data_IF_580313982545
#
_entry.id   IF_580313982545
#
_cell.length_a   1.000
_cell.length_b   1.000
_cell.length_c   1.000
_cell.angle_alpha   90.00
_cell.angle_beta   90.00
_cell.angle_gamma   90.00
#
_symmetry.space_group_name_H-M   'P 1'
#
loop_
_entity.id
_entity.type
_entity.pdbx_description
1 polymer ?
#
# COMPACT_ATOMS: atom_id res chain seq x y z
N UNK A 1 -12.96 -13.99 -7.35
CA UNK A 1 -11.89 -14.24 -7.92
C UNK A 1 -11.46 -15.27 -8.71
N UNK A 2 -10.86 -14.94 -10.25
CA UNK A 2 -10.48 -15.79 -10.99
C UNK A 2 -9.55 -16.81 -10.37
N UNK A 3 -9.85 -18.00 -10.84
CA UNK A 3 -8.56 -19.25 -10.54
C UNK A 3 -7.37 -18.98 -10.85
N UNK A 4 -7.10 -18.49 -11.95
CA UNK A 4 -5.74 -17.61 -12.23
C UNK A 4 -4.92 -17.03 -11.14
N UNK A 5 -5.66 -16.42 -9.96
CA UNK A 5 -5.56 -15.73 -9.15
C UNK A 5 -4.09 -16.49 -8.12
N UNK A 6 -4.73 -17.35 -7.56
CA UNK A 6 -4.35 -18.19 -7.00
C UNK A 6 -2.66 -18.45 -7.28
N UNK A 7 -2.31 -18.69 -8.16
CA UNK A 7 -0.85 -19.13 -8.42
C UNK A 7 -0.05 -17.85 -8.13
N UNK A 8 -0.73 -16.54 -7.98
CA UNK A 8 -0.15 -15.50 -7.48
C UNK A 8 -0.05 -15.21 -5.92
N UNK A 9 -1.14 -16.00 -5.13
CA UNK A 9 -1.35 -15.87 -3.91
C UNK A 9 -0.23 -16.76 -3.27
N UNK A 10 -0.07 -16.30 -1.69
CA UNK A 10 0.75 -16.94 -0.95
C UNK A 10 0.29 -16.92 0.39
N UNK A 11 0.83 -18.13 1.30
CA UNK A 11 0.28 -18.28 2.48
C UNK A 11 0.85 -16.88 3.35
N UNK A 12 0.12 -15.80 3.88
CA UNK A 12 0.76 -14.62 4.38
C UNK A 12 1.18 -14.80 6.03
N UNK A 13 1.11 -16.34 6.48
CA UNK A 13 1.49 -16.83 7.71
C UNK A 13 3.01 -17.55 7.36
N UNK A 14 3.33 -18.22 5.97
CA UNK A 14 4.24 -18.89 5.86
C UNK A 14 5.08 -18.93 4.32
N UNK A 15 4.58 -17.98 3.47
CA UNK A 15 5.16 -17.75 1.75
C UNK A 15 4.57 -18.86 1.08
N UNK A 16 4.00 -20.30 2.00
CA UNK A 16 3.66 -21.19 0.86
C UNK A 16 3.14 -21.05 -0.30
N UNK A 17 3.09 -21.66 -1.40
CA UNK A 17 1.62 -21.40 -1.98
C UNK A 17 0.63 -22.13 -1.58
N UNK A 18 -0.45 -21.99 -2.11
CA UNK A 18 -2.01 -22.30 -1.61
C UNK A 18 -2.34 -22.77 -2.90
N UNK A 19 -3.03 -23.73 -2.24
CA UNK A 19 -4.27 -24.88 -3.10
C UNK A 19 -5.53 -24.43 -2.92
N UNK A 20 -6.42 -24.56 -4.14
CA UNK A 20 -7.83 -24.19 -4.11
C UNK A 20 -8.41 -25.31 -3.59
N UNK A 21 -9.01 -25.44 -2.70
CA UNK A 21 -10.22 -26.64 -2.69
C UNK A 21 -11.59 -26.18 -2.10
N UNK A 22 -12.81 -27.18 -2.48
CA UNK A 22 -14.10 -26.79 -2.81
C UNK A 22 -14.57 -25.82 -2.98
N UNK A 23 -13.96 -25.51 -4.35
CA UNK A 23 -14.11 -24.42 -5.49
C UNK A 23 -14.98 -24.69 -6.35
N UNK A 24 -16.02 -24.50 -7.00
CA UNK A 24 -16.90 -23.98 -8.48
C UNK A 24 -16.51 -23.17 -8.86
N UNK A 25 -16.61 -23.46 -10.16
CA UNK A 25 -16.77 -21.99 -11.05
C UNK A 25 -15.27 -21.49 -11.47
N UNK A 26 -15.50 -20.07 -12.48
CA UNK A 26 -14.35 -19.06 -12.73
C UNK A 26 -15.12 -18.07 -13.23
N UNK A 27 -15.30 -16.50 -12.34
CA UNK A 27 -14.60 -16.45 -11.05
C UNK A 27 -15.51 -17.72 -9.82
N UNK A 28 -14.17 -18.02 -8.75
CA UNK A 28 -14.61 -18.68 -8.09
C UNK A 28 -15.41 -17.49 -6.93
N UNK A 29 -16.78 -17.39 -6.09
CA UNK A 29 -17.20 -16.97 -5.20
C UNK A 29 -17.34 -17.45 -4.11
N UNK A 30 -17.03 -18.80 -3.88
CA UNK A 30 -16.73 -19.29 -2.40
C UNK A 30 -15.63 -20.79 -2.87
N UNK A 31 -15.38 -21.06 -1.49
CA UNK A 31 -14.06 -22.21 -1.46
C UNK A 31 -12.94 -21.69 -0.12
N UNK A 32 -12.11 -22.48 -0.39
CA UNK A 32 -11.02 -23.05 1.12
C UNK A 32 -9.86 -22.45 -0.02
N UNK A 33 -8.40 -21.94 0.63
CA UNK A 33 -7.32 -21.71 0.45
C UNK A 33 -6.94 -22.60 1.45
N UNK A 34 -5.82 -23.54 0.60
CA UNK A 34 -5.00 -23.99 2.21
C UNK A 34 -3.31 -24.55 1.34
N UNK A 35 -2.08 -24.26 2.17
CA UNK A 35 -0.96 -24.61 2.10
C UNK A 35 -0.68 -25.62 2.86
N UNK A 36 0.55 -26.35 2.26
CA UNK A 36 0.75 -27.67 2.90
C UNK A 36 1.55 -27.77 4.43
N UNK A 37 1.38 -26.58 4.75
CA UNK A 37 1.68 -26.45 6.30
C UNK A 37 0.05 -26.36 6.82
N UNK A 38 -0.65 -26.72 6.69
CA UNK A 38 -2.37 -26.39 7.43
C UNK A 38 -2.86 -25.61 7.77
N UNK A 39 -2.47 -24.26 7.09
CA UNK A 39 -3.03 -22.92 7.39
C UNK A 39 -4.48 -23.02 6.24
N UNK A 40 -5.09 -22.51 6.41
CA UNK A 40 -6.63 -22.21 5.58
C UNK A 40 -6.86 -21.19 6.15
N UNK A 41 -8.03 -20.44 4.72
CA UNK A 41 -8.03 -19.31 4.39
C UNK A 41 -9.54 -19.51 3.52
N UNK A 42 -10.50 -18.43 4.59
CA UNK A 42 -11.83 -18.63 3.21
C UNK A 42 -11.96 -17.50 2.13
N UNK A 43 -12.37 -18.47 0.79
CA UNK A 43 -13.16 -17.02 -0.15
C UNK A 43 -14.21 -17.12 0.38
N UNK A 44 -15.00 -15.93 0.57
CA UNK A 44 -16.55 -15.69 -0.06
C UNK A 44 -16.59 -14.74 -0.70
N UNK A 45 -17.77 -14.35 -1.01
CA UNK A 45 -18.25 -13.22 -2.01
C UNK A 45 -16.99 -12.98 -3.33
N UNK A 46 -16.40 -14.62 -3.78
CA UNK A 46 -15.15 -13.78 -4.60
C UNK A 46 -13.73 -13.30 -3.75
N UNK A 47 -13.63 -13.24 -2.67
CA UNK A 47 -12.83 -12.23 -1.90
C UNK A 47 -12.09 -13.51 -1.19
N UNK A 48 -10.73 -13.87 -0.49
CA UNK A 48 -9.91 -14.33 -0.26
C UNK A 48 -9.69 -13.84 0.87
N UNK A 49 -9.63 -14.19 2.00
CA UNK A 49 -9.75 -13.55 3.63
C UNK A 49 -8.39 -14.45 4.04
N UNK A 50 -7.46 -13.60 3.35
CA UNK A 50 -5.78 -13.80 3.88
C UNK A 50 -5.60 -13.12 4.82
N UNK A 51 -5.87 -12.73 5.89
CA UNK A 51 -5.98 -11.91 7.20
C UNK A 51 -4.58 -12.74 7.87
N UNK A 52 -3.33 -12.11 8.04
CA UNK A 52 -2.24 -12.34 9.29
C UNK A 52 -1.89 -10.67 9.92
N UNK A 53 -1.39 -11.06 11.35
CA UNK A 53 -1.72 -12.16 11.83
C UNK A 53 -2.97 -12.41 12.23
N UNK A 54 -3.45 -13.47 12.83
CA UNK A 54 -5.23 -13.51 13.14
C UNK A 54 -5.43 -12.46 14.58
N UNK A 55 -5.07 -12.49 15.66
CA UNK A 55 -4.80 -11.06 15.88
C UNK A 55 -4.49 -9.65 15.56
N UNK A 56 -5.15 -8.85 15.47
CA UNK A 56 -4.58 -8.02 14.39
C UNK A 56 -3.63 -6.90 15.40
N UNK A 57 -2.67 -6.40 15.73
CA UNK A 57 -2.26 -5.40 16.06
C UNK A 57 -3.38 -4.38 16.57
N UNK A 58 -3.42 -3.08 17.90
CA UNK A 58 -4.57 -2.76 18.20
C UNK A 58 -4.58 -1.25 17.37
N UNK A 59 -3.84 -0.87 16.62
CA UNK A 59 -4.44 0.19 15.33
C UNK A 59 -4.80 -0.53 14.47
N UNK A 60 -4.27 -1.14 13.91
CA UNK A 60 -4.79 -2.46 12.91
C UNK A 60 -6.62 -2.53 12.97
N UNK A 61 -6.57 -2.87 14.26
CA UNK A 61 -7.66 -3.99 14.48
C UNK A 61 -9.01 -2.69 14.62
N UNK A 62 -8.44 -1.07 15.20
CA UNK A 62 -9.20 -0.04 15.57
C UNK A 62 -9.62 0.58 14.04
N UNK A 63 -8.45 0.76 12.90
CA UNK A 63 -8.78 1.24 11.86
C UNK A 63 -9.87 1.06 11.14
N UNK A 64 -9.55 -1.18 10.92
CA UNK A 64 -10.37 -1.98 10.25
C UNK A 64 -12.00 -1.47 10.92
N UNK A 65 -12.07 -1.52 12.21
CA UNK A 65 -13.72 -1.01 12.81
C UNK A 65 -14.05 0.00 12.41
N UNK A 66 -13.57 1.26 12.63
CA UNK A 66 -13.62 1.95 11.97
C UNK A 66 -14.20 2.37 10.33
N UNK A 67 -13.32 1.40 9.69
CA UNK A 67 -13.68 1.81 8.26
C UNK A 67 -14.69 0.83 7.72
N UNK A 68 -14.74 -0.16 8.51
CA UNK A 68 -15.67 -1.24 8.38
C UNK A 68 -17.46 -0.48 8.71
N UNK A 69 -17.24 0.52 9.56
CA UNK A 69 -18.26 1.39 9.99
C UNK A 69 -18.69 2.24 8.97
N UNK A 70 -17.66 3.13 8.52
CA UNK A 70 -17.79 4.15 8.03
C UNK A 70 -17.62 4.06 6.56
N UNK A 71 -17.47 2.67 5.72
CA UNK A 71 -17.67 2.44 4.29
C UNK A 71 -18.41 3.21 3.34
N UNK A 72 -19.84 2.81 3.90
CA UNK A 72 -20.48 4.16 2.79
C UNK A 72 -20.24 5.30 2.46
N UNK A 73 -20.11 6.04 3.39
CA UNK A 73 -19.86 7.56 3.90
C UNK A 73 -18.50 7.99 3.52
N UNK A 74 -17.10 6.93 3.50
CA UNK A 74 -15.88 7.26 3.16
C UNK A 74 -16.22 8.51 2.18
N UNK A 75 -16.56 8.62 0.71
CA UNK A 75 -16.29 8.96 0.19
C UNK A 75 -16.75 10.53 -0.24
N UNK A 76 -17.86 10.92 0.36
CA UNK A 76 -18.43 12.11 1.02
C UNK A 76 -17.08 13.36 2.23
N UNK A 77 -16.58 12.45 2.95
CA UNK A 77 -15.60 12.68 3.72
C UNK A 77 -14.25 13.03 2.48
N UNK A 78 -13.76 12.31 1.97
CA UNK A 78 -12.81 12.66 0.64
C UNK A 78 -13.31 13.69 0.15
N UNK A 79 -14.18 13.94 -0.83
CA UNK A 79 -14.78 15.35 -1.28
C UNK A 79 -14.53 16.49 -0.65
N UNK A 80 -15.17 16.23 0.95
CA UNK A 80 -15.07 17.66 1.47
C UNK A 80 -13.61 18.08 1.91
N UNK A 81 -12.68 17.09 2.02
CA UNK A 81 -11.28 16.70 2.03
C UNK A 81 -10.76 18.04 1.17
N UNK A 82 -10.88 17.64 -0.31
CA UNK A 82 -10.44 18.13 -1.63
C UNK A 82 -10.55 19.26 -1.62
N UNK A 83 -11.85 19.70 -1.48
CA UNK A 83 -13.14 20.57 -1.25
C UNK A 83 -12.34 21.99 -0.34
N UNK A 84 -11.94 21.37 0.99
CA UNK A 84 -11.36 22.10 1.88
C UNK A 84 -9.90 22.31 1.52
N UNK A 85 -8.97 21.81 0.54
CA UNK A 85 -7.64 22.19 0.33
C UNK A 85 -8.17 23.29 -0.86
N UNK A 86 -9.07 23.17 -1.67
CA UNK A 86 -9.60 24.01 -3.03
C UNK A 86 -8.65 23.56 -4.12
N UNK A 87 -8.40 22.37 -4.10
CA UNK A 87 -7.59 21.01 -5.03
C UNK A 87 -8.47 20.22 -6.15
N UNK A 88 -8.27 20.12 -6.85
CA UNK A 88 -8.93 19.32 -7.89
C UNK A 88 -8.35 18.28 -7.74
N UNK A 89 -9.74 16.93 -7.03
CA UNK A 89 -9.59 15.46 -7.21
C UNK A 89 -8.97 14.91 -8.22
N UNK A 90 -10.07 14.80 -9.49
CA UNK A 90 -9.18 14.15 -10.77
C UNK A 90 -7.88 14.63 -11.07
N UNK A 91 -7.54 15.86 -11.07
CA UNK A 91 -5.94 16.50 -11.57
C UNK A 91 -5.22 15.93 -9.93
N UNK A 92 -5.34 15.66 -9.01
CA UNK A 92 -4.63 15.28 -7.97
C UNK A 92 -4.15 13.81 -8.17
N UNK A 93 -5.18 13.10 -8.04
CA UNK A 93 -5.07 11.32 -8.41
C UNK A 93 -4.41 11.21 -9.68
N UNK A 94 -4.79 11.83 -10.61
CA UNK A 94 -4.04 11.64 -11.81
C UNK A 94 -2.49 11.71 -11.88
N UNK A 95 -2.14 13.10 -11.42
CA UNK A 95 -0.67 13.13 -10.82
C UNK A 95 0.13 12.36 -9.89
N UNK A 96 -0.68 11.70 -9.17
CA UNK A 96 -0.38 10.44 -8.09
C UNK A 96 0.03 9.22 -8.69
N UNK A 97 -1.05 8.48 -10.00
CA UNK A 97 -1.04 7.14 -10.73
C UNK A 97 0.19 7.42 -11.65
N UNK A 98 0.00 9.11 -12.16
CA UNK A 98 1.63 8.79 -13.46
C UNK A 98 2.85 8.71 -13.14
N UNK A 99 2.61 8.67 -11.74
CA UNK A 99 4.21 8.14 -10.89
C UNK A 99 4.71 6.83 -11.17
N UNK A 100 3.69 5.91 -10.96
CA UNK A 100 3.71 4.38 -11.54
C UNK A 100 4.18 4.20 -12.41
N UNK A 101 4.30 5.38 -13.66
CA UNK A 101 4.70 4.73 -15.10
C UNK A 101 4.36 3.49 -15.84
N UNK A 102 2.90 3.64 -15.59
CA UNK A 102 2.24 2.06 -15.66
C UNK A 102 1.79 1.83 -17.65
N UNK A 103 2.27 1.33 -17.82
CA UNK A 103 2.05 0.40 -19.07
C UNK A 103 0.63 -0.02 -19.10
N UNK A 104 0.01 0.02 -20.99
CA UNK A 104 -1.50 -1.05 -20.69
C UNK A 104 -0.74 -2.24 -20.43
N UNK A 105 -1.89 -2.87 -19.95
CA UNK A 105 -1.77 -4.41 -19.79
C UNK A 105 -0.61 -5.15 -18.12
N UNK A 106 -0.51 -4.10 -18.04
CA UNK A 106 0.55 -3.34 -16.70
C UNK A 106 -0.37 -4.71 -14.94
N UNK A 107 -0.06 -5.12 -13.89
CA UNK A 107 -0.59 -5.65 -13.06
C UNK A 107 -0.04 -5.05 -12.40
N UNK A 108 -0.88 -4.29 -11.19
CA UNK A 108 -0.90 -3.42 -10.54
C UNK A 108 -1.45 -3.94 -8.83
N UNK A 109 -0.35 -3.47 -7.81
CA UNK A 109 -1.39 -4.09 -6.85
C UNK A 109 -1.25 -2.74 -6.21
N UNK A 110 -2.80 -2.48 -5.77
CA UNK A 110 -3.23 -1.26 -4.58
C UNK A 110 -3.31 -1.74 -3.40
N UNK A 111 -2.54 -1.20 -2.08
CA UNK A 111 -2.90 -1.25 -0.86
C UNK A 111 -3.59 -0.60 -0.12
N UNK A 112 -4.08 -0.97 0.95
CA UNK A 112 -5.32 0.05 1.12
C UNK A 112 -6.04 0.34 0.60
N UNK A 113 -6.46 -0.08 -0.27
CA UNK A 113 -7.69 0.96 -1.63
C UNK A 113 -8.95 1.02 -1.67
N UNK A 114 -9.13 0.85 0.01
CA UNK A 114 -10.23 1.28 0.28
C UNK A 114 -11.94 1.57 -0.72
N UNK A 115 -12.60 2.26 -0.90
CA UNK A 115 -13.57 2.43 -1.54
C UNK A 115 -13.13 2.55 -3.10
N UNK A 116 -11.67 2.36 -3.58
CA UNK A 116 -11.51 2.15 -4.77
C UNK A 116 -11.78 3.74 -5.28
N UNK A 117 -11.32 4.80 -4.85
CA UNK A 117 -11.24 6.43 -5.39
C UNK A 117 -10.59 6.29 -6.17
N UNK A 118 -8.89 6.15 -6.33
CA UNK A 118 -7.33 6.27 -6.55
C UNK A 118 -7.71 4.60 -7.58
N UNK A 119 -8.05 3.54 -7.35
CA UNK A 119 -8.44 2.36 -8.33
C UNK A 119 -8.61 2.97 -9.94
N UNK A 120 -10.09 3.80 -10.18
CA UNK A 120 -10.32 3.97 -11.15
C UNK A 120 -9.58 4.71 -12.71
N UNK A 121 -8.51 5.28 -11.53
CA UNK A 121 -7.03 6.12 -12.31
C UNK A 121 -6.15 5.00 -12.75
N UNK A 122 -5.74 4.33 -12.00
CA UNK A 122 -5.01 3.10 -12.45
C UNK A 122 -5.56 2.51 -13.67
N UNK A 123 -6.98 1.71 -13.16
CA UNK A 123 -7.62 0.71 -14.66
C UNK A 123 -7.78 1.61 -15.59
N UNK A 124 -7.55 3.23 -15.54
CA UNK A 124 -7.45 3.84 -16.76
C UNK A 124 -6.47 4.27 -17.57
N UNK A 125 -5.03 3.70 -17.18
CA UNK A 125 -3.60 3.54 -17.10
C UNK A 125 -3.56 2.03 -17.88
N UNK A 126 -3.77 0.98 -17.30
CA UNK A 126 -3.56 0.14 -17.61
C UNK A 126 -4.38 -0.83 -18.44
N UNK A 127 -5.60 -0.37 -18.89
CA UNK A 127 -6.39 -0.73 -19.77
C UNK A 127 -7.19 -1.79 -19.68
N UNK A 128 -7.73 -2.44 -20.47
CA UNK A 128 -9.03 -4.00 -20.42
C UNK A 128 -7.94 -5.29 -19.99
N UNK A 129 -6.52 -5.29 -20.66
CA UNK A 129 -5.45 -6.44 -21.04
C UNK A 129 -4.69 -6.39 -19.71
N UNK A 130 -4.82 -5.27 -18.75
CA UNK A 130 -4.29 -5.02 -17.37
C UNK A 130 -5.18 -5.64 -15.85
N UNK A 131 -4.63 -5.85 -14.59
CA UNK A 131 -5.26 -6.27 -13.88
C UNK A 131 -4.82 -5.34 -12.67
N UNK A 132 -5.85 -4.94 -12.01
CA UNK A 132 -5.54 -4.09 -10.70
C UNK A 132 -5.93 -5.28 -9.25
N UNK A 133 -4.87 -5.51 -8.41
CA UNK A 133 -5.56 -6.31 -7.44
C UNK A 133 -5.49 -5.30 -6.07
N UNK A 134 -6.64 -4.84 -5.41
CA UNK A 134 -7.06 -4.24 -5.06
C UNK A 134 -7.62 -5.13 -3.42
N UNK A 135 -6.00 -4.58 -2.55
CA UNK A 135 -6.52 -5.22 -1.45
C UNK A 135 -6.81 -4.13 -0.28
N UNK A 136 -7.26 -4.67 0.48
CA UNK A 136 -7.73 -3.68 1.93
C UNK A 136 -8.06 -4.97 3.51
N UNK A 137 -7.53 -4.10 4.32
CA UNK A 137 -8.20 -5.39 5.36
C UNK A 137 -9.34 -4.68 6.20
N UNK A 138 -9.98 -4.25 5.60
CA UNK A 138 -11.70 -3.80 5.83
C UNK A 138 -12.41 -4.77 4.56
N UNK A 139 -13.17 -5.54 4.80
CA UNK A 139 -14.23 -5.97 3.62
C UNK A 139 -15.60 -5.17 2.96
N UNK A 140 -15.93 -4.20 4.18
CA UNK A 140 -16.80 -3.20 3.84
C UNK A 140 -16.22 -2.35 2.88
N UNK A 141 -15.18 -1.83 3.04
CA UNK A 141 -14.35 -1.02 1.79
C UNK A 141 -14.33 -1.57 0.39
N UNK A 142 -13.74 -2.94 0.33
CA UNK A 142 -14.11 -3.85 -0.53
C UNK A 142 -15.23 -3.65 -1.42
N UNK A 143 -15.64 -4.03 -0.54
CA UNK A 143 -17.63 -4.31 -1.43
C UNK A 143 -18.05 -3.00 -1.48
N UNK A 144 -18.22 -1.78 -1.25
CA UNK A 144 -17.62 -0.21 -1.91
C UNK A 144 -17.41 -0.47 -3.07
N UNK A 145 -15.55 -0.78 -3.24
CA UNK A 145 -14.75 -0.53 -4.09
C UNK A 145 -15.89 -1.58 -5.47
N UNK A 146 -16.18 -2.69 -4.85
CA UNK A 146 -16.47 -3.68 -6.22
C UNK A 146 -17.82 -3.36 -7.13
N UNK A 147 -18.39 -2.27 -5.86
CA UNK A 147 -20.06 -2.27 -6.70
C UNK A 147 -19.28 -0.47 -7.41
N UNK A 148 -18.89 -0.06 -6.87
CA UNK A 148 -18.18 1.09 -8.10
C UNK A 148 -17.14 1.07 -9.05
N UNK A 149 -15.81 0.07 -9.54
CA UNK A 149 -15.46 -0.99 -10.01
C UNK A 149 -15.70 -1.53 -10.84
N UNK A 150 -17.30 -1.79 -10.97
CA UNK A 150 -18.06 -2.63 -11.45
C UNK A 150 -17.54 -2.79 -13.58
N UNK A 151 -16.84 -3.86 -13.83
CA UNK A 151 -16.26 -4.32 -15.47
C UNK A 151 -14.91 -3.99 -15.40
N UNK A 152 -14.47 -3.04 -14.49
CA UNK A 152 -12.98 -3.23 -14.39
C UNK A 152 -12.24 -4.48 -14.14
N UNK A 153 -11.38 -4.87 -14.51
CA UNK A 153 -10.32 -5.81 -14.49
C UNK A 153 -10.16 -5.74 -13.02
N UNK A 154 -10.50 -6.05 -11.46
CA UNK A 154 -9.92 -6.03 -10.79
C UNK A 154 -10.05 -7.27 -9.85
N UNK A 155 -9.29 -7.92 -8.90
CA UNK A 155 -9.37 -9.11 -8.28
C UNK A 155 -9.47 -8.28 -7.02
N UNK A 156 -9.93 -8.45 -5.72
CA UNK A 156 -10.17 -7.81 -4.44
C UNK A 156 -9.58 -9.16 -3.52
N UNK A 157 -8.43 -8.49 -2.50
CA UNK A 157 -8.07 -9.36 -1.71
C UNK A 157 -8.58 -8.77 -0.29
N UNK A 158 -8.96 -9.61 0.90
CA UNK A 158 -8.81 -8.97 2.48
C UNK A 158 -7.45 -9.78 3.26
N UNK A 159 -6.37 -8.47 3.04
CA UNK A 159 -5.83 -8.98 4.07
C UNK A 159 -4.68 -7.39 4.79
N UNK A 160 -3.86 -7.95 5.46
CA UNK A 160 -3.07 -6.65 6.63
C UNK A 160 -1.75 -6.72 5.15
N UNK A 161 -1.72 -5.27 5.31
CA UNK A 161 -0.44 -4.56 3.97
C UNK A 161 0.33 -5.15 4.30
N UNK A 162 0.67 -5.01 5.98
CA UNK A 162 2.25 -5.83 6.44
C UNK A 162 2.70 -7.22 6.09
N UNK A 163 1.85 -7.69 5.70
CA UNK A 163 1.85 -9.19 5.61
C UNK A 163 0.99 -9.54 4.01
N UNK A 164 1.74 -8.89 3.14
CA UNK A 164 1.05 -9.20 1.92
C UNK A 164 1.01 -10.48 0.96
N UNK A 165 -0.09 -11.51 0.88
CA UNK A 165 -0.36 -12.32 0.57
C UNK A 165 0.03 -12.77 -0.82
N UNK A 166 1.24 -12.46 -1.54
CA UNK A 166 1.04 -12.56 -2.81
C UNK A 166 2.85 -13.14 -2.85
N UNK A 167 2.82 -13.87 -3.58
CA UNK A 167 4.22 -14.07 -4.35
C UNK A 167 5.65 -12.83 -5.18
N UNK A 168 6.64 -13.28 -4.76
CA UNK A 168 7.89 -11.94 -4.90
C UNK A 168 7.48 -12.10 -6.61
N UNK A 169 8.19 -10.46 -6.70
CA UNK A 169 7.98 -10.10 -8.71
C UNK A 169 6.67 -10.09 -8.77
N UNK A 170 6.00 -10.27 -8.73
CA UNK A 170 4.75 -10.59 -9.52
C UNK A 170 3.98 -9.35 -9.43
N UNK A 171 4.31 -7.76 -9.20
CA UNK A 171 3.20 -6.89 -9.53
C UNK A 171 4.83 -5.65 -10.31
N UNK A 172 3.90 -5.32 -11.42
CA UNK A 172 4.54 -4.20 -12.41
C UNK A 172 4.72 -3.00 -11.48
N UNK A 173 4.03 -2.66 -10.45
CA UNK A 173 4.17 -1.40 -9.59
C UNK A 173 2.96 -1.36 -8.36
N UNK A 174 2.85 -1.18 -7.36
CA UNK A 174 2.03 -1.08 -6.05
C UNK A 174 1.95 0.63 -5.78
N UNK A 175 1.09 0.65 -5.66
CA UNK A 175 0.63 2.56 -5.05
C UNK A 175 -0.33 1.83 -3.31
N UNK A 176 -0.17 2.82 -2.60
CA UNK A 176 -1.07 2.97 -1.66
C UNK A 176 -1.11 5.06 -1.12
N UNK A 177 -2.42 5.11 -0.72
CA UNK A 177 -2.52 6.60 -0.38
C UNK A 177 -3.55 6.68 0.41
N UNK A 178 -3.02 7.02 1.71
CA UNK A 178 -4.11 7.59 2.74
C UNK A 178 -4.50 6.13 3.44
N UNK A 179 -3.81 6.30 4.69
CA UNK A 179 -3.85 5.30 5.68
C UNK A 179 -2.18 4.38 6.72
N UNK A 180 -1.01 5.08 5.80
CA UNK A 180 0.27 3.62 6.37
C UNK A 180 0.69 4.89 7.51
N UNK A 181 0.50 5.89 7.74
CA UNK A 181 0.43 6.34 9.15
C UNK A 181 -0.25 5.73 10.51
N UNK A 182 -1.24 4.79 10.43
CA UNK A 182 -2.03 4.25 11.27
C UNK A 182 -1.53 2.44 11.13
N UNK A 183 -0.72 2.25 9.96
CA UNK A 183 -0.42 0.78 10.27
C UNK A 183 0.38 0.95 11.38
N UNK A 184 0.38 -0.66 11.68
CA UNK A 184 1.29 -1.24 12.97
C UNK A 184 2.71 -1.63 13.04
N UNK A 185 2.55 -1.44 11.50
CA UNK A 185 4.26 -1.92 11.06
C UNK A 185 4.40 -1.50 9.91
N UNK A 186 4.28 -0.04 9.52
CA UNK A 186 4.96 0.64 8.39
C UNK A 186 5.79 0.23 7.87
N UNK A 187 6.91 -0.54 8.55
CA UNK A 187 8.13 -0.47 8.02
C UNK A 187 8.06 -2.16 6.75
N UNK A 188 7.51 -2.77 7.54
CA UNK A 188 7.12 -4.27 6.74
C UNK A 188 6.11 -3.87 5.58
N UNK A 189 5.50 -3.34 5.88
CA UNK A 189 4.06 -2.93 4.78
C UNK A 189 5.56 -2.51 3.76
N UNK A 190 5.90 -1.81 3.98
CA UNK A 190 6.88 -0.91 2.61
C UNK A 190 8.09 -2.21 2.06
N UNK A 191 8.27 -2.68 2.99
CA UNK A 191 9.29 -3.76 2.64
C UNK A 191 8.60 -4.93 1.36
N UNK A 192 6.75 -5.46 2.48
CA UNK A 192 6.09 -6.29 1.31
C UNK A 192 5.34 -5.82 -0.27
N UNK A 193 5.78 -4.39 0.20
CA UNK A 193 5.01 -3.71 -1.52
C UNK A 193 6.35 -3.68 -1.97
N UNK A 194 7.69 -3.36 -1.41
CA UNK A 194 8.71 -3.44 -2.51
C UNK A 194 8.87 -5.25 -2.80
N UNK A 195 8.93 -5.90 -1.62
CA UNK A 195 8.63 -7.79 -2.23
C UNK A 195 8.02 -8.16 -3.27
N UNK A 196 6.81 -7.75 -3.35
CA UNK A 196 5.82 -7.93 -4.75
C UNK A 196 5.93 -7.23 -5.59
N UNK A 197 6.66 -6.24 -6.08
CA UNK A 197 6.96 -5.54 -6.69
C UNK A 197 8.13 -5.43 -7.66
N UNK A 198 8.30 -6.47 -9.30
CA UNK A 198 9.38 -6.56 -9.40
C UNK A 198 10.58 -5.40 -9.32
N UNK A 199 11.31 -6.59 -10.25
CA UNK A 199 13.21 -5.41 -10.08
C UNK A 199 12.79 -4.55 -11.32
N UNK A 200 13.01 -2.98 -10.79
CA UNK A 200 12.62 -2.07 -11.90
C UNK A 200 10.78 -1.14 -12.39
N UNK A 201 10.31 -1.88 -11.07
CA UNK A 201 8.98 -1.58 -10.75
C UNK A 201 8.86 -0.69 -10.04
N UNK A 202 7.59 0.07 -9.81
CA UNK A 202 7.23 1.70 -9.22
C UNK A 202 6.59 1.28 -8.10
N UNK A 203 6.99 1.76 -6.83
CA UNK A 203 6.46 1.92 -5.61
C UNK A 203 5.64 3.50 -5.40
N UNK A 204 4.52 3.53 -5.03
CA UNK A 204 4.04 5.23 -4.78
C UNK A 204 3.28 4.67 -3.36
N UNK A 205 3.41 5.78 -2.61
CA UNK A 205 3.10 5.40 -1.23
C UNK A 205 2.81 6.90 -0.72
N UNK A 206 1.71 7.77 -0.47
CA UNK A 206 1.27 8.92 0.27
C UNK A 206 0.64 8.74 1.52
N UNK A 207 0.49 9.70 2.38
CA UNK A 207 -0.21 10.05 3.43
C UNK A 207 -0.27 11.18 3.99
N UNK A 208 -0.97 11.67 4.86
CA UNK A 208 -0.80 12.62 5.57
C UNK A 208 0.20 13.19 6.70
N UNK A 209 0.98 14.53 5.69
CA UNK A 209 2.09 15.65 6.99
C UNK A 209 1.91 16.56 6.48
N UNK A 210 2.45 17.50 7.51
CA UNK A 210 2.56 19.05 7.00
C UNK A 210 4.12 18.81 6.96
N UNK A 211 4.13 19.90 5.76
CA UNK A 211 5.57 20.19 5.42
C UNK A 211 6.19 20.98 6.45
N UNK A 212 7.54 20.13 6.45
CA UNK A 212 8.38 20.44 7.69
C UNK A 212 8.35 22.13 7.68
N UNK A 213 8.49 22.55 6.80
CA UNK A 213 8.49 24.12 6.28
C UNK A 213 7.67 25.22 7.31
N UNK A 214 5.89 24.36 6.67
CA UNK A 214 4.68 24.69 7.54
C UNK A 214 4.42 24.37 8.83
N UNK A 215 5.39 23.63 9.61
CA UNK A 215 4.83 22.65 11.13
C UNK A 215 4.96 24.33 11.94
N UNK A 216 5.87 25.21 11.92
CA UNK A 216 5.49 26.31 12.60
C UNK A 216 5.18 27.61 12.51
N UNK A 217 4.43 27.24 11.05
CA UNK A 217 3.35 28.12 10.63
C UNK A 217 2.43 28.44 11.12
N UNK A 218 1.45 29.79 11.18
CA UNK A 218 -0.38 29.40 11.71
C UNK A 218 -0.68 28.48 11.20
N UNK A 219 -0.63 28.38 9.54
CA UNK A 219 -1.89 27.04 8.79
C UNK A 219 -1.14 25.75 9.44
N UNK A 220 0.36 25.56 9.64
CA UNK A 220 0.27 24.36 9.89
C UNK A 220 0.39 23.81 11.31
N UNK A 221 -0.05 25.07 12.29
CA UNK A 221 -0.35 24.67 13.78
C UNK A 221 -1.78 24.66 13.64
N UNK A 222 -2.78 25.13 12.52
CA UNK A 222 -4.17 24.84 12.73
C UNK A 222 -4.89 23.48 11.84
N UNK A 223 -3.62 22.92 10.90
CA UNK A 223 -3.79 22.25 10.29
C UNK A 223 -3.20 20.71 11.34
N UNK A 224 -2.76 20.61 12.08
CA UNK A 224 -2.27 19.57 12.93
C UNK A 224 -3.05 19.74 14.24
N UNK A 225 -3.83 20.65 14.66
CA UNK A 225 -4.90 21.09 16.02
C UNK A 225 -6.07 20.72 15.00
N UNK A 226 -6.55 20.89 13.83
CA UNK A 226 -7.79 20.30 13.39
C UNK A 226 -7.29 18.27 13.10
N UNK A 227 -6.44 17.55 12.87
CA UNK A 227 -6.25 16.36 12.59
C UNK A 227 -5.11 15.89 13.20
N UNK A 228 -5.06 15.29 14.17
CA UNK A 228 -3.36 14.68 14.81
C UNK A 228 -2.69 14.24 13.58
N UNK A 229 -3.24 13.35 12.09
CA UNK A 229 -2.41 12.57 11.46
C UNK A 229 -1.81 13.57 10.42
N UNK A 230 -1.97 14.69 10.68
CA UNK A 230 -0.94 15.56 10.14
C UNK A 230 0.19 16.26 10.92
N UNK A 231 0.33 15.42 12.35
CA UNK A 231 1.75 15.57 13.24
C UNK A 231 2.58 14.34 12.31
N UNK A 232 2.44 13.15 11.58
CA UNK A 232 3.39 12.45 11.22
C UNK A 232 4.18 12.63 10.43
N UNK A 233 5.40 12.14 10.20
CA UNK A 233 6.52 12.66 9.00
C UNK A 233 6.36 11.21 8.02
N UNK A 234 6.66 12.20 6.89
CA UNK A 234 7.40 10.61 5.98
C UNK A 234 8.20 9.61 6.26
N UNK A 235 7.52 8.33 6.12
CA UNK A 235 8.53 7.29 6.90
C UNK A 235 9.94 6.96 5.63
N UNK A 236 10.76 7.81 5.54
CA UNK A 236 11.85 7.77 5.08
C UNK A 236 13.03 6.83 5.59
N UNK A 237 12.83 6.84 6.69
CA UNK A 237 13.76 5.80 7.33
C UNK A 237 12.68 4.01 7.25
N UNK A 238 11.95 3.97 7.09
CA UNK A 238 11.18 2.74 6.96
C UNK A 238 11.13 2.54 5.57
N UNK A 239 12.06 3.22 4.42
CA UNK A 239 12.41 2.73 3.21
C UNK A 239 12.98 1.17 2.69
N UNK A 240 12.43 0.55 2.02
CA UNK A 240 13.29 -0.77 1.48
C UNK A 240 14.80 -0.45 1.41
N UNK A 241 15.63 -0.79 1.74
CA UNK A 241 17.03 -0.52 1.65
C UNK A 241 17.19 -0.77 0.00
N UNK A 242 16.56 -1.01 -0.88
CA UNK A 242 17.16 -1.41 -2.45
C UNK A 242 16.56 -0.19 -2.86
N UNK A 243 15.71 -0.05 -2.09
CA UNK A 243 14.68 1.32 -2.99
C UNK A 243 16.02 2.41 -3.63
N UNK A 244 15.21 2.70 -4.98
CA UNK A 244 16.06 3.60 -5.67
C UNK A 244 15.15 5.07 -6.45
N UNK A 245 16.14 5.51 -6.96
CA UNK A 245 15.20 6.72 -7.33
C UNK A 245 14.55 7.77 -6.79
N UNK A 246 14.54 7.21 -5.16
CA UNK A 246 13.51 8.02 -4.59
C UNK A 246 13.18 9.71 -4.38
N UNK A 247 12.25 9.45 -4.90
CA UNK A 247 11.31 11.63 -4.69
C UNK A 247 10.25 11.55 -3.59
N UNK A 248 10.22 12.23 -3.17
CA UNK A 248 9.28 13.13 -2.30
C UNK A 248 8.34 14.17 -2.73
N UNK A 249 7.19 14.70 -2.51
CA UNK A 249 6.75 15.50 -3.14
C UNK A 249 5.70 15.91 -2.13
N UNK A 250 5.30 16.93 -2.06
CA UNK A 250 4.07 17.69 -1.08
C UNK A 250 3.22 17.90 -2.30
N UNK A 251 1.80 17.75 -1.84
CA UNK A 251 0.54 18.10 -2.49
C UNK A 251 -0.58 18.03 -1.56
N UNK A 252 -1.97 18.84 -1.97
CA UNK A 252 -2.89 18.83 -1.05
C UNK A 252 -2.51 20.39 -0.22
N UNK A 253 -1.77 21.14 -0.57
CA UNK A 253 -1.71 22.42 0.53
C UNK A 253 -0.37 22.61 0.70
N UNK A 254 0.72 21.56 0.99
CA UNK A 254 1.82 20.96 1.54
C UNK A 254 1.40 19.97 2.53
N UNK A 255 0.35 19.73 3.03
CA UNK A 255 -0.46 18.85 3.98
C UNK A 255 -0.52 17.43 3.88
N UNK A 256 0.15 16.97 2.49
CA UNK A 256 0.29 15.14 2.36
C UNK A 256 1.64 15.30 1.72
N UNK A 257 2.19 14.10 2.06
CA UNK A 257 3.51 13.81 0.92
C UNK A 257 3.15 13.15 0.23
N UNK A 258 3.93 12.30 -1.01
CA UNK A 258 3.74 11.56 -1.91
C UNK A 258 5.58 11.20 -1.86
N UNK A 259 5.64 10.00 -1.62
CA UNK A 259 7.22 9.36 -1.93
C UNK A 259 7.05 8.34 -3.22
N UNK A 260 7.48 8.27 -4.36
CA UNK A 260 7.84 7.94 -5.11
C UNK A 260 9.59 6.78 -4.98
N UNK A 261 9.26 5.38 -5.25
CA UNK A 261 10.90 5.37 -5.65
C UNK A 261 10.64 3.71 -6.46
N UNK A 262 11.40 3.64 -7.25
CA UNK A 262 11.98 2.26 -7.62
C UNK A 262 12.56 1.23 -7.16
N UNK A 263 11.90 0.33 -7.38
CA UNK A 263 12.65 -1.34 -6.68
C UNK A 263 13.88 -2.16 -7.45
N UNK A 264 15.16 -2.05 -6.82
CA UNK A 264 16.38 -1.89 -7.06
C UNK A 264 16.85 -3.43 -6.97
N UNK A 265 17.56 -3.89 -7.65
CA UNK A 265 18.44 -5.12 -7.97
C UNK A 265 18.95 -5.55 -6.72
N UNK A 266 18.73 -6.73 -5.79
CA UNK A 266 19.81 -6.86 -4.92
C UNK A 266 19.52 -6.23 -3.65
N UNK A 267 20.04 -6.55 -2.21
CA UNK A 267 19.55 -5.86 -0.94
C UNK A 267 20.52 -4.53 -1.20
N UNK A 268 19.76 -2.80 -0.60
CA UNK A 268 20.79 -1.88 -0.89
C UNK A 268 22.21 -2.15 -0.18
N UNK A 269 23.07 -2.02 -0.95
CA UNK A 269 24.21 -1.85 -0.59
C UNK A 269 24.65 -0.17 -0.17
N UNK A 270 24.44 0.15 1.59
CA UNK A 270 24.85 0.87 1.98
C UNK A 270 26.31 0.70 2.63
N UNK A 271 26.85 0.22 2.55
CA UNK A 271 28.41 -0.04 2.89
C UNK A 271 28.49 1.43 4.16
N UNK A 272 27.71 0.91 5.20
CA UNK A 272 27.52 2.01 6.19
C UNK A 272 29.44 1.68 7.03
N UNK A 273 29.92 0.86 6.43
CA UNK A 273 31.56 0.63 7.11
C UNK A 273 32.22 1.73 6.21
N UNK A 274 32.22 2.08 4.87
CA UNK A 274 32.89 3.12 4.22
C UNK A 274 33.28 4.24 5.22
N UNK A 275 35.06 4.32 5.26
CA UNK A 275 35.56 5.26 5.74
C UNK A 275 35.13 6.61 5.20
N UNK A 276 34.83 7.79 6.18
CA UNK A 276 34.00 9.24 5.95
C UNK A 276 35.37 10.41 5.56
N UNK A 277 35.73 10.48 4.27
CA UNK A 277 36.63 11.33 4.05
C UNK A 277 37.25 12.15 5.00
N UNK A 278 38.53 12.13 5.21
CA UNK A 278 38.96 12.96 6.31
C UNK A 278 38.70 13.39 7.84
N UNK A 279 38.06 11.89 8.24
CA UNK A 279 37.32 12.02 9.38
C UNK A 279 37.69 10.61 9.95
N UNK A 280 38.31 9.57 9.70
CA UNK A 280 38.75 8.06 10.08
C UNK A 280 37.72 7.64 10.81
N UNK A 281 36.37 7.71 10.64
CA UNK A 281 35.20 7.11 10.96
C UNK A 281 34.08 6.40 9.70
N UNK A 282 33.66 5.45 10.28
CA UNK A 282 32.43 5.52 9.16
C UNK A 282 31.28 5.65 9.90
N UNK A 283 30.14 6.01 8.53
CA UNK A 283 29.12 6.03 9.28
C UNK A 283 28.09 5.01 10.03
N UNK A 284 28.82 3.70 10.24
CA UNK A 284 28.00 3.12 11.20
C UNK A 284 28.87 3.69 12.46
N UNK A 285 29.93 3.53 12.89
CA UNK A 285 30.28 4.15 13.94
C UNK A 285 29.79 5.36 14.70
N UNK A 286 29.43 6.40 13.89
CA UNK A 286 28.57 7.56 13.95
C UNK A 286 27.05 7.34 14.36
N UNK A 287 26.70 6.37 14.03
CA UNK A 287 25.10 6.41 13.80
C UNK A 287 24.76 4.94 15.39
N UNK A 288 25.58 3.88 15.19
CA UNK A 288 25.66 2.99 15.84
C UNK A 288 25.99 2.48 17.03
N UNK A 289 28.03 3.25 16.68
CA UNK A 289 28.35 2.79 17.79
C UNK A 289 29.80 1.74 17.08
N UNK A 290 30.89 1.82 17.72
CA UNK A 290 31.84 0.55 17.64
C UNK A 290 31.01 -0.66 17.13
N UNK A 291 31.49 -1.38 16.55
CA UNK A 291 31.47 -2.68 16.62
C UNK A 291 31.58 -3.54 17.47
N UNK A 292 31.13 -4.12 18.84
CA UNK A 292 31.79 -4.92 19.92
C UNK A 292 32.26 -5.87 19.42
#
# INVERSE_FOLDING_TARGET
MKRATVELLRCPTCLRELALDGAEGDPVERGTLACDRGHTFEIAEGVPRLVHPSELLPSDAEFQRKYDVGADEYDRGLRWLFESFRVDPAATRNAMVDLLELKPGARVLETASGTGEDSQYILQRIGANGTLYAQDLSVAMLRVARRKLAGGSVEYVQSNASYLPFADDVFDAAFHFGGINTFGEVRRALEEMNRVVRVGGKVVVGDEAVAPWLRRRLYGRILVKANPLYRHRPPLDALPGNASEVRIRWILGNAFYVIDFRVGAGPPFVDLDLPIPGKGDSLRSRYYGPRE
#
